data_IF_925146711464
#
_entry.id   IF_925146711464
#
_cell.length_a   1.000
_cell.length_b   1.000
_cell.length_c   1.000
_cell.angle_alpha   90.00
_cell.angle_beta   90.00
_cell.angle_gamma   90.00
#
_symmetry.space_group_name_H-M   'P 1'
#
loop_
_entity.id
_entity.type
_entity.pdbx_description
1 polymer ?
#
# COMPACT_ATOMS: atom_id res chain seq x y z
N UNK A 1 -9.78 -10.99 11.72
CA UNK A 1 -9.89 -10.29 10.51
C UNK A 1 -8.61 -11.13 10.07
N UNK A 2 -7.31 -10.63 10.67
CA UNK A 2 -6.14 -11.22 10.52
C UNK A 2 -5.80 -12.30 10.18
N UNK A 3 -6.95 -13.39 10.39
CA UNK A 3 -6.32 -14.78 10.24
C UNK A 3 -6.89 -15.25 8.66
N UNK A 4 -7.89 -14.12 7.84
CA UNK A 4 -7.87 -14.60 6.10
C UNK A 4 -6.33 -14.61 5.54
N UNK A 5 -5.65 -14.34 6.10
CA UNK A 5 -4.53 -13.96 5.83
C UNK A 5 -3.05 -14.69 5.31
N UNK A 6 -2.94 -15.39 6.49
CA UNK A 6 -2.22 -16.30 6.53
C UNK A 6 -1.53 -17.37 6.28
N UNK A 7 -2.83 -17.51 5.38
CA UNK A 7 -3.02 -18.69 4.06
C UNK A 7 -2.64 -18.27 3.04
N UNK A 8 -2.52 -17.16 3.19
CA UNK A 8 -1.55 -16.14 1.47
C UNK A 8 0.17 -16.17 2.06
N UNK A 9 0.64 -17.43 1.94
CA UNK A 9 1.83 -17.61 2.17
C UNK A 9 2.78 -16.79 1.67
N UNK A 10 3.65 -16.09 1.65
CA UNK A 10 4.85 -14.96 1.25
C UNK A 10 5.79 -15.94 0.57
N UNK A 11 5.79 -17.02 -0.12
CA UNK A 11 6.88 -18.29 -0.43
C UNK A 11 7.28 -18.38 -2.16
N UNK A 12 6.62 -16.91 -2.40
CA UNK A 12 6.86 -17.28 -4.66
C UNK A 12 8.25 -16.24 -4.49
N UNK A 13 8.85 -17.13 -5.43
CA UNK A 13 10.07 -16.73 -6.04
C UNK A 13 10.13 -16.27 -7.45
N UNK A 14 8.87 -16.38 -7.59
CA UNK A 14 8.91 -15.83 -9.53
C UNK A 14 9.25 -14.44 -9.55
N UNK A 15 8.98 -13.41 -8.64
CA UNK A 15 9.52 -12.30 -9.34
C UNK A 15 10.80 -12.14 -8.29
N UNK A 16 11.37 -10.39 -9.15
CA UNK A 16 12.45 -10.41 -9.21
C UNK A 16 12.39 -8.95 -8.37
N UNK A 17 13.18 -9.09 -6.96
CA UNK A 17 12.76 -7.71 -5.80
C UNK A 17 14.17 -6.91 -5.61
N UNK A 18 14.38 -6.34 -5.24
CA UNK A 18 15.25 -5.04 -4.93
C UNK A 18 15.58 -5.36 -3.48
N UNK A 19 16.58 -5.03 -3.21
CA UNK A 19 17.27 -5.09 -1.47
C UNK A 19 16.29 -4.14 -1.07
N UNK A 20 16.58 -3.08 -1.25
CA UNK A 20 15.43 -1.74 -0.39
C UNK A 20 14.32 -1.15 -1.05
N UNK A 21 13.48 -1.62 -0.70
CA UNK A 21 12.09 -1.01 -1.46
C UNK A 21 10.51 -1.02 -0.45
N UNK A 22 9.83 -0.10 -1.12
CA UNK A 22 9.22 -0.03 -0.53
C UNK A 22 7.57 -0.31 -2.08
N UNK A 23 6.63 -1.32 -0.99
CA UNK A 23 5.32 -1.43 -1.92
C UNK A 23 4.61 0.00 -2.10
N UNK A 24 4.11 -0.05 -3.75
CA UNK A 24 2.93 1.30 -3.88
C UNK A 24 1.74 0.84 -4.20
N UNK A 25 0.81 1.48 -3.69
CA UNK A 25 -0.59 0.71 -4.71
C UNK A 25 -1.13 2.47 -4.75
N UNK A 26 -1.69 2.82 -5.57
CA UNK A 26 -2.17 4.19 -5.77
C UNK A 26 -3.32 4.35 -6.52
N UNK A 27 -3.56 2.69 -7.09
CA UNK A 27 -5.22 2.57 -7.64
C UNK A 27 -6.19 2.34 -6.75
N UNK A 28 -7.75 2.82 -7.21
CA UNK A 28 -8.57 2.44 -6.60
C UNK A 28 -9.57 2.83 -7.52
N UNK A 29 -11.07 1.65 -6.97
CA UNK A 29 -12.01 1.87 -7.86
C UNK A 29 -12.93 3.34 -8.07
N UNK A 30 -12.75 4.28 -7.11
CA UNK A 30 -13.57 5.50 -7.14
C UNK A 30 -12.48 6.23 -7.62
N UNK A 31 -13.09 6.88 -8.35
CA UNK A 31 -12.22 7.77 -9.26
C UNK A 31 -11.70 9.13 -7.80
N UNK A 32 -12.76 9.47 -7.08
CA UNK A 32 -12.75 10.39 -6.15
C UNK A 32 -11.82 10.12 -4.64
N UNK A 33 -11.13 9.10 -5.22
CA UNK A 33 -10.08 8.76 -4.39
C UNK A 33 -8.73 8.66 -5.24
N UNK A 34 -8.44 8.51 -6.31
CA UNK A 34 -7.68 8.69 -6.95
C UNK A 34 -6.63 9.82 -7.21
N UNK A 35 -5.13 9.27 -6.41
CA UNK A 35 -4.16 10.22 -6.31
C UNK A 35 -3.96 11.27 -8.11
N UNK A 36 -3.75 11.96 -8.33
CA UNK A 36 -3.05 12.81 -9.54
C UNK A 36 -1.47 12.47 -9.44
N UNK A 37 -1.49 12.17 -10.97
CA UNK A 37 0.11 12.41 -11.28
C UNK A 37 1.27 12.73 -10.21
N UNK A 38 0.94 14.14 -10.74
CA UNK A 38 1.53 15.19 -9.64
C UNK A 38 2.06 14.53 -8.11
N UNK A 39 0.61 14.86 -7.54
CA UNK A 39 0.51 14.49 -6.36
C UNK A 39 1.39 12.86 -6.03
N UNK A 40 1.58 11.46 -7.27
CA UNK A 40 1.57 10.82 -6.89
C UNK A 40 3.49 10.80 -6.40
N UNK A 41 3.56 11.69 -7.71
CA UNK A 41 5.05 11.99 -7.68
C UNK A 41 5.92 12.94 -6.88
N UNK A 42 4.90 13.62 -5.87
CA UNK A 42 5.24 14.65 -5.04
C UNK A 42 5.07 13.61 -3.60
N UNK A 43 4.55 12.52 -3.50
CA UNK A 43 4.44 11.59 -2.61
C UNK A 43 5.84 10.55 -2.57
N UNK A 44 6.43 9.68 -3.74
CA UNK A 44 7.26 9.38 -3.50
C UNK A 44 8.62 9.80 -3.99
N UNK A 45 9.08 10.88 -3.88
CA UNK A 45 10.18 12.39 -3.40
C UNK A 45 9.68 11.75 -1.89
N UNK A 46 9.37 11.47 -1.39
CA UNK A 46 9.39 11.29 0.07
C UNK A 46 10.30 9.78 0.36
N UNK A 47 10.30 8.95 -0.65
CA UNK A 47 10.92 7.65 0.16
C UNK A 47 11.52 7.74 -1.50
N UNK A 48 12.87 8.41 -1.79
CA UNK A 48 13.48 8.27 -3.14
C UNK A 48 14.86 7.39 -2.20
N UNK A 49 14.98 7.36 -1.14
CA UNK A 49 15.96 6.27 -0.86
C UNK A 49 15.98 4.85 -0.87
N UNK A 50 14.54 4.76 -1.32
CA UNK A 50 13.62 3.37 -1.58
C UNK A 50 13.72 2.63 -3.29
N UNK A 51 13.69 1.61 -3.49
CA UNK A 51 13.05 1.20 -5.07
C UNK A 51 11.91 1.43 -4.81
N UNK A 52 10.85 1.81 -5.62
CA UNK A 52 9.63 1.46 -5.65
C UNK A 52 9.28 0.21 -6.46
N UNK A 53 8.23 -0.86 -5.64
CA UNK A 53 7.68 -2.03 -6.18
C UNK A 53 5.98 -1.28 -6.36
N UNK A 54 5.73 -1.52 -7.47
CA UNK A 54 4.22 -1.02 -7.37
C UNK A 54 3.15 -2.55 -7.75
N UNK A 55 2.50 -2.62 -6.90
CA UNK A 55 1.60 -3.46 -6.23
C UNK A 55 -0.22 -3.14 -7.21
N UNK A 56 -0.54 -4.25 -7.17
CA UNK A 56 -2.00 -3.91 -7.70
C UNK A 56 -2.54 -3.31 -8.95
N UNK A 57 -3.53 -3.14 -9.40
CA UNK A 57 -3.32 -2.76 -11.02
C UNK A 57 -2.95 -2.04 -11.59
N UNK A 58 -2.28 -0.95 -11.08
CA UNK A 58 -1.30 -0.17 -11.76
C UNK A 58 0.22 -0.96 -12.04
N UNK A 59 0.30 -2.19 -11.69
CA UNK A 59 1.89 -3.34 -11.50
C UNK A 59 1.83 -3.65 -13.22
N UNK A 60 3.29 -3.55 -13.86
CA UNK A 60 3.64 -3.79 -14.98
C UNK A 60 3.76 -4.84 -14.72
N UNK A 61 3.85 -5.33 -13.64
CA UNK A 61 4.54 -7.09 -13.42
C UNK A 61 3.00 -7.69 -13.51
N UNK A 62 2.31 -8.64 -14.51
CA UNK A 62 1.48 -9.29 -14.43
C UNK A 62 1.29 -10.13 -12.68
N UNK A 63 2.17 -10.67 -12.17
CA UNK A 63 2.21 -11.65 -10.88
C UNK A 63 1.83 -10.30 -9.44
N UNK A 64 2.43 -9.43 -9.91
CA UNK A 64 2.21 -8.27 -9.09
C UNK A 64 1.12 -7.49 -8.76
N UNK A 65 0.03 -7.53 -9.69
CA UNK A 65 -0.92 -6.81 -10.61
C UNK A 65 -2.17 -7.64 -10.24
N UNK A 66 -2.01 -8.82 -10.66
CA UNK A 66 -3.01 -10.14 -10.46
C UNK A 66 -3.17 -11.31 -9.40
N UNK A 67 -2.04 -11.41 -8.62
CA UNK A 67 -1.44 -12.38 -7.69
C UNK A 67 -1.43 -12.13 -6.38
N UNK A 68 -2.91 -12.39 -6.06
CA UNK A 68 -2.01 -11.98 -4.25
C UNK A 68 -1.09 -12.73 -3.50
N UNK A 69 -0.41 -14.14 -3.84
CA UNK A 69 0.17 -14.49 -3.18
C UNK A 69 1.49 -14.37 -3.16
N UNK A 70 1.80 -13.33 -4.99
CA UNK A 70 3.16 -12.90 -5.18
C UNK A 70 3.01 -11.22 -4.56
N UNK A 71 1.59 -10.72 -4.13
CA UNK A 71 1.81 -9.13 -3.96
C UNK A 71 1.90 -9.44 -2.58
N UNK A 72 1.79 -10.37 -1.57
CA UNK A 72 1.91 -10.54 -0.31
C UNK A 72 3.43 -10.95 -0.23
N UNK A 73 4.21 -11.88 -0.89
CA UNK A 73 5.59 -11.78 -0.65
C UNK A 73 5.99 -10.76 -0.88
N UNK A 74 5.87 -9.60 -1.78
CA UNK A 74 6.81 -8.43 -2.19
C UNK A 74 6.59 -7.61 -1.16
N UNK A 75 5.45 -7.38 -0.58
CA UNK A 75 4.89 -7.27 1.18
C UNK A 75 6.08 -7.43 2.03
N UNK A 76 5.73 -9.03 2.20
CA UNK A 76 7.11 -9.10 3.32
C UNK A 76 8.25 -9.10 3.25
N UNK A 77 8.60 -8.45 2.06
CA UNK A 77 10.09 -8.14 2.04
C UNK A 77 10.08 -6.58 1.94
N UNK A 78 9.29 -5.69 1.61
CA UNK A 78 9.04 -4.51 1.95
C UNK A 78 9.87 -3.63 3.49
N UNK A 79 9.91 -2.50 3.03
CA UNK A 79 10.50 -1.64 3.87
C UNK A 79 8.82 -0.95 5.16
N UNK A 80 8.50 -0.31 3.92
CA UNK A 80 6.94 0.29 3.78
C UNK A 80 5.94 -0.31 2.91
N UNK A 81 4.70 0.21 3.30
CA UNK A 81 3.52 0.19 2.44
C UNK A 81 3.06 1.31 2.22
N UNK A 82 3.12 1.98 1.01
CA UNK A 82 2.47 3.37 0.66
C UNK A 82 1.27 3.34 -0.31
N UNK A 83 0.07 3.92 0.11
CA UNK A 83 -1.20 3.40 -1.08
C UNK A 83 -1.88 4.31 -0.58
N UNK A 84 -3.19 4.26 -1.24
CA UNK A 84 -4.40 4.98 -0.56
C UNK A 84 -5.36 4.21 0.28
N UNK A 85 -6.90 4.58 0.89
CA UNK A 85 -7.57 3.51 1.42
C UNK A 85 -7.92 3.00 0.40
N UNK A 86 -7.79 1.75 0.39
CA UNK A 86 -8.06 0.66 -0.50
C UNK A 86 -7.62 -1.20 0.58
N UNK A 87 -8.18 -1.98 -0.43
CA UNK A 87 -8.25 -3.53 0.57
C UNK A 87 -6.60 -3.94 0.47
N UNK A 88 -6.16 -2.84 -0.26
CA UNK A 88 -4.47 -3.25 -0.22
C UNK A 88 -3.85 -2.87 1.06
N UNK A 89 -4.38 -1.72 1.75
CA UNK A 89 -4.20 -1.15 3.24
C UNK A 89 -4.41 -2.36 4.57
N UNK A 90 -5.79 -3.10 4.19
CA UNK A 90 -5.80 -3.92 5.14
C UNK A 90 -4.79 -5.33 4.94
N UNK A 91 -4.45 -5.67 3.87
CA UNK A 91 -3.72 -6.48 3.58
C UNK A 91 -2.67 -6.42 3.99
N UNK A 92 -1.98 -4.92 4.15
CA UNK A 92 -0.89 -4.86 4.58
C UNK A 92 -0.24 -4.56 6.27
N UNK A 93 -1.56 -5.00 6.86
CA UNK A 93 -1.60 -4.90 7.91
C UNK A 93 -1.25 -6.10 8.57
N UNK A 94 -1.07 -7.25 7.88
CA UNK A 94 -0.84 -9.05 8.22
C UNK A 94 1.08 -8.66 7.96
N UNK A 95 1.62 -7.54 7.21
CA UNK A 95 2.92 -8.00 6.74
C UNK A 95 3.59 -6.42 7.49
N UNK A 96 2.84 -5.88 8.02
CA UNK A 96 4.25 -4.25 8.15
C UNK A 96 3.76 -4.14 9.44
N UNK A 97 4.47 -3.64 10.70
CA UNK A 97 4.12 -2.73 11.77
C UNK A 97 3.40 -1.27 11.30
N UNK A 98 2.55 -1.56 11.87
CA UNK A 98 1.36 -0.01 11.59
C UNK A 98 2.18 0.60 11.54
N UNK A 99 2.95 1.18 12.10
CA UNK A 99 4.12 2.72 11.59
C UNK A 99 4.73 3.05 10.46
N UNK A 100 4.85 1.78 10.00
CA UNK A 100 5.22 1.76 8.46
C UNK A 100 4.25 1.36 7.13
N UNK A 101 3.14 1.35 7.79
CA UNK A 101 1.73 1.66 6.81
C UNK A 101 1.44 3.22 6.72
N UNK A 102 1.74 3.78 4.98
CA UNK A 102 1.64 5.18 4.95
C UNK A 102 0.07 5.44 3.92
N UNK A 103 -0.71 5.59 4.44
CA UNK A 103 -1.34 5.88 3.62
C UNK A 103 -1.99 7.49 3.63
N UNK A 104 -2.34 7.43 1.99
CA UNK A 104 -2.51 9.21 1.25
C UNK A 104 -3.85 9.10 0.83
N UNK A 105 -4.46 10.39 1.48
CA UNK A 105 -6.16 10.52 1.23
C UNK A 105 -6.13 11.78 0.29
N UNK A 106 -7.53 11.73 -0.34
CA UNK A 106 -7.85 13.22 -0.81
C UNK A 106 -8.91 13.43 0.29
N UNK A 107 -9.65 13.29 0.92
CA UNK A 107 -10.38 13.04 1.99
C UNK A 107 -10.30 13.79 3.38
N UNK A 108 -10.85 14.63 3.69
CA UNK A 108 -10.41 15.45 4.84
C UNK A 108 -10.74 14.46 5.97
N UNK A 109 -10.52 14.48 7.18
CA UNK A 109 -10.80 13.71 8.66
C UNK A 109 -12.17 13.04 8.51
N UNK A 110 -12.81 14.43 8.57
CA UNK A 110 -14.07 14.40 8.93
C UNK A 110 -15.14 13.61 7.49
N UNK A 111 -14.16 12.91 6.64
CA UNK A 111 -14.88 12.03 5.74
C UNK A 111 -14.49 10.61 5.79
N UNK A 112 -13.47 10.61 6.44
CA UNK A 112 -12.87 9.18 6.46
C UNK A 112 -13.87 8.18 7.31
N UNK A 113 -13.76 6.79 6.76
CA UNK A 113 -14.47 5.96 6.76
C UNK A 113 -14.02 5.32 8.29
N UNK A 114 -15.06 3.99 8.84
CA UNK A 114 -14.86 3.86 9.97
C UNK A 114 -13.57 3.01 9.98
N UNK A 115 -12.99 2.22 8.79
CA UNK A 115 -11.60 1.82 8.87
C UNK A 115 -10.54 2.59 8.55
N UNK A 116 -10.58 3.75 8.11
CA UNK A 116 -9.69 4.70 8.03
C UNK A 116 -9.55 5.33 9.88
N UNK A 117 -9.79 5.75 10.30
CA UNK A 117 -10.34 5.83 11.99
C UNK A 117 -9.75 4.80 12.60
N UNK A 118 -9.96 3.66 12.34
CA UNK A 118 -9.65 2.57 13.38
C UNK A 118 -7.91 2.38 12.68
N UNK A 119 -7.78 2.63 11.21
CA UNK A 119 -6.30 2.46 11.06
C UNK A 119 -5.37 3.38 11.60
N UNK A 120 -5.99 4.58 11.75
CA UNK A 120 -4.76 5.48 12.20
C UNK A 120 -4.91 5.73 13.94
N UNK A 121 -5.77 4.80 14.28
CA UNK A 121 -6.18 4.63 16.45
C UNK A 121 -5.20 3.56 16.29
N UNK A 122 -4.70 2.39 15.19
CA UNK A 122 -3.84 1.56 15.71
C UNK A 122 -2.20 2.27 14.46
N UNK A 123 -1.92 2.77 14.56
CA UNK A 123 -0.53 3.68 14.16
C UNK A 123 0.11 3.51 13.25
N UNK A 124 -1.13 3.46 12.15
CA UNK A 124 -1.43 3.74 10.62
C UNK A 124 -0.87 5.08 10.71
N UNK A 125 -0.04 5.26 9.33
CA UNK A 125 0.24 6.94 9.25
C UNK A 125 -0.71 6.94 8.28
N UNK A 126 -1.60 8.05 8.67
CA UNK A 126 -2.58 8.51 7.63
C UNK A 126 -2.48 10.40 7.06
N UNK A 127 -2.15 10.54 5.94
CA UNK A 127 -1.73 11.63 5.20
C UNK A 127 -3.46 12.20 5.12
N UNK A 128 -3.98 13.76 5.07
CA UNK A 128 -4.98 13.85 4.44
C UNK A 128 -3.87 15.26 3.67
N UNK A 129 -5.12 15.43 2.99
CA UNK A 129 -4.87 16.77 2.42
C UNK A 129 -3.49 16.86 1.34
N UNK A 130 -3.56 15.67 0.45
CA UNK A 130 -2.64 15.90 -0.13
C UNK A 130 -2.70 17.21 -1.81
N UNK A 131 -2.33 18.11 -1.67
CA UNK A 131 -2.52 19.13 -2.12
C UNK A 131 -1.34 20.04 -2.92
#
# INVERSE_FOLDING_TARGET
YLTHFPQLKAETQDIKLPKKFITVQFDSTSKKRMIKPKQRQAILDKYKDYEVVTVGGESKDILLRDSLKHIAYAMSKATYHVGVDSGFMHMSQVYFAPENIHIYTLSPKDRWSHHMHRAKDNGIKINDGIN
#
